data_IF_527125752023
#
_entry.id   IF_527125752023
#
_cell.length_a   1.000
_cell.length_b   1.000
_cell.length_c   1.000
_cell.angle_alpha   90.00
_cell.angle_beta   90.00
_cell.angle_gamma   90.00
#
_symmetry.space_group_name_H-M   'P 1'
#
loop_
_entity.id
_entity.type
_entity.pdbx_description
1 polymer ?
#
# COMPACT_ATOMS: atom_id res chain seq x y z
N UNK A 1 35.68 5.22 -8.08
CA UNK A 1 34.22 5.93 -8.10
C UNK A 1 32.84 4.78 -8.55
N UNK A 2 32.12 4.00 -7.93
CA UNK A 2 31.37 2.92 -8.32
C UNK A 2 29.60 4.02 -8.49
N UNK A 3 29.01 4.48 -9.63
CA UNK A 3 27.84 5.17 -10.10
C UNK A 3 27.02 4.04 -8.85
N UNK A 4 26.47 4.56 -8.03
CA UNK A 4 24.71 4.16 -7.76
C UNK A 4 23.70 4.22 -9.09
N UNK A 5 23.35 3.13 -9.74
CA UNK A 5 22.26 3.57 -10.55
C UNK A 5 21.29 3.10 -9.90
N UNK A 6 20.67 4.53 -8.99
CA UNK A 6 19.30 4.92 -8.40
C UNK A 6 18.42 4.60 -9.97
N UNK A 7 17.59 3.34 -9.86
CA UNK A 7 16.59 3.63 -11.05
C UNK A 7 15.35 4.21 -10.12
N UNK A 8 15.24 5.30 -10.70
CA UNK A 8 14.22 5.98 -10.67
C UNK A 8 13.22 5.73 -11.19
N UNK A 9 11.89 5.51 -10.73
CA UNK A 9 10.89 4.97 -10.90
C UNK A 9 10.47 5.29 -12.42
N UNK A 10 10.54 5.16 -13.80
CA UNK A 10 10.10 5.50 -15.22
C UNK A 10 8.78 7.15 -15.23
N UNK A 11 7.80 6.57 -13.79
CA UNK A 11 6.81 7.66 -14.07
C UNK A 11 7.38 8.76 -13.04
N UNK A 12 8.67 9.09 -12.35
CA UNK A 12 9.22 10.16 -11.88
C UNK A 12 9.94 10.76 -12.77
N UNK A 13 10.48 10.86 -13.77
CA UNK A 13 11.12 11.44 -15.09
C UNK A 13 10.49 12.16 -15.81
N UNK A 14 8.60 11.58 -16.53
CA UNK A 14 8.00 11.95 -16.93
C UNK A 14 6.74 12.71 -16.36
N UNK A 15 7.00 13.27 -15.06
CA UNK A 15 6.04 13.88 -14.12
C UNK A 15 6.24 15.43 -14.70
N UNK A 16 4.68 16.02 -14.98
CA UNK A 16 4.65 17.13 -14.49
C UNK A 16 4.92 18.20 -13.39
N UNK A 17 5.97 18.61 -13.18
CA UNK A 17 6.41 19.36 -11.72
C UNK A 17 5.72 20.60 -12.20
N UNK A 18 5.35 21.39 -12.96
CA UNK A 18 4.64 22.80 -13.21
C UNK A 18 3.15 22.46 -12.69
N UNK A 19 2.44 21.57 -13.16
CA UNK A 19 1.27 21.32 -12.85
C UNK A 19 1.09 20.71 -11.19
N UNK A 20 2.40 20.06 -10.79
CA UNK A 20 2.30 19.65 -9.21
C UNK A 20 2.81 20.52 -8.49
N UNK A 21 3.42 21.58 -9.09
CA UNK A 21 3.70 22.78 -8.11
C UNK A 21 2.86 23.95 -7.60
N UNK A 22 1.79 23.93 -8.71
CA UNK A 22 0.63 24.60 -8.32
C UNK A 22 -0.53 24.16 -7.43
N UNK A 23 -0.57 22.72 -7.52
CA UNK A 23 -1.60 21.97 -7.21
C UNK A 23 -1.61 22.13 -5.84
N UNK A 24 -0.55 21.99 -4.74
CA UNK A 24 -0.89 22.25 -3.21
C UNK A 24 -1.76 23.65 -3.00
N UNK A 25 -1.79 25.18 -3.54
CA UNK A 25 -2.42 26.29 -3.45
C UNK A 25 -4.18 26.21 -4.06
N UNK A 26 -4.04 25.04 -4.90
CA UNK A 26 -5.94 24.59 -5.20
C UNK A 26 -6.49 23.99 -4.22
N UNK A 27 -5.16 22.95 -3.88
CA UNK A 27 -5.95 22.08 -2.72
C UNK A 27 -6.44 22.83 -1.45
N UNK A 28 -5.30 23.52 -0.84
CA UNK A 28 -5.90 24.54 -0.13
C UNK A 28 -6.76 25.39 -0.22
N UNK A 29 -6.97 26.04 -1.43
CA UNK A 29 -8.11 26.57 -1.81
C UNK A 29 -9.53 25.79 -1.53
N UNK A 30 -9.65 24.81 -2.38
CA UNK A 30 -10.63 23.78 -1.91
C UNK A 30 -10.80 23.73 -0.39
N UNK A 31 -9.92 23.24 0.38
CA UNK A 31 -10.05 23.67 1.67
C UNK A 31 -10.67 24.44 2.70
N UNK A 32 -10.38 25.33 2.36
CA UNK A 32 -10.50 26.76 2.81
C UNK A 32 -12.10 27.28 2.81
N UNK A 33 -12.54 27.37 1.53
CA UNK A 33 -13.69 27.28 0.41
C UNK A 33 -15.00 26.12 1.52
N UNK A 34 -14.50 25.12 1.51
CA UNK A 34 -15.57 24.28 1.72
C UNK A 34 -15.13 23.93 3.69
N UNK A 35 -14.18 24.60 3.86
CA UNK A 35 -14.04 24.77 5.26
C UNK A 35 -14.05 23.42 6.27
N UNK A 36 -13.11 22.44 5.19
CA UNK A 36 -12.51 21.33 5.71
C UNK A 36 -11.74 21.87 6.85
N UNK A 37 -11.40 20.74 7.80
CA UNK A 37 -10.68 20.15 8.79
C UNK A 37 -9.61 19.01 8.48
N UNK A 38 -8.41 19.10 8.90
CA UNK A 38 -7.71 18.05 8.83
C UNK A 38 -8.03 16.64 9.08
N UNK A 39 -9.15 17.05 9.55
CA UNK A 39 -10.17 15.29 9.75
C UNK A 39 -10.70 14.67 8.86
N UNK A 40 -11.17 15.56 8.03
CA UNK A 40 -12.26 15.38 6.74
C UNK A 40 -11.55 15.08 5.36
N UNK A 41 -9.85 15.67 5.23
CA UNK A 41 -9.52 15.97 3.75
C UNK A 41 -8.68 14.12 4.28
N UNK A 42 -8.89 13.29 2.87
CA UNK A 42 -8.63 11.71 3.05
C UNK A 42 -8.06 12.28 1.73
N UNK A 43 -6.99 10.70 1.66
CA UNK A 43 -6.26 10.21 0.44
C UNK A 43 -6.50 8.86 0.46
N UNK A 44 -6.89 8.24 -0.92
CA UNK A 44 -6.18 7.24 -0.62
C UNK A 44 -5.80 6.41 -2.27
N UNK A 45 -5.12 5.03 -2.20
CA UNK A 45 -3.97 5.05 -3.17
C UNK A 45 -3.79 3.22 -3.42
N UNK A 46 -3.72 2.60 -4.85
CA UNK A 46 -3.73 1.46 -4.71
C UNK A 46 -2.67 0.65 -5.31
N UNK A 47 -1.68 -0.20 -4.08
CA UNK A 47 -0.93 -0.84 -4.71
C UNK A 47 -0.78 -2.11 -4.79
N UNK A 48 0.07 -2.76 -5.97
CA UNK A 48 0.41 -4.26 -6.57
C UNK A 48 1.22 -4.76 -4.72
N UNK A 49 0.88 -5.93 -4.32
CA UNK A 49 1.43 -6.76 -3.05
C UNK A 49 1.48 -8.17 -3.84
N UNK A 50 2.95 -8.93 -4.02
CA UNK A 50 3.50 -10.10 -4.58
C UNK A 50 3.26 -10.88 -3.10
N UNK A 51 2.28 -10.96 -2.44
CA UNK A 51 1.95 -11.90 -1.38
C UNK A 51 2.43 -12.88 -0.69
N UNK A 52 2.96 -13.99 -1.81
CA UNK A 52 4.27 -14.56 -1.68
C UNK A 52 4.96 -14.88 -2.12
N UNK A 53 5.52 -13.20 -2.30
CA UNK A 53 7.35 -13.06 -3.10
C UNK A 53 7.95 -12.85 -2.13
N UNK A 54 9.19 -13.36 -1.86
CA UNK A 54 10.60 -13.75 -0.97
C UNK A 54 11.40 -12.56 -1.68
N UNK A 55 12.26 -11.96 -0.80
CA UNK A 55 13.26 -11.18 -1.92
C UNK A 55 14.37 -11.94 -2.77
N UNK A 56 14.50 -11.39 -3.73
CA UNK A 56 15.33 -11.75 -5.15
C UNK A 56 16.30 -12.63 -5.23
N UNK A 57 17.30 -12.59 -4.21
CA UNK A 57 18.42 -13.28 -3.59
C UNK A 57 17.76 -14.19 -2.54
N UNK A 58 16.81 -14.85 -2.04
CA UNK A 58 17.09 -15.73 -1.03
C UNK A 58 17.07 -16.97 -1.89
N UNK A 59 17.31 -18.13 -1.56
CA UNK A 59 17.08 -19.44 -2.38
C UNK A 59 15.70 -20.08 -2.37
N UNK A 60 14.92 -19.36 -1.83
CA UNK A 60 13.53 -20.21 -1.86
C UNK A 60 13.03 -19.09 -3.35
N UNK A 61 13.51 -17.88 -3.62
CA UNK A 61 12.75 -17.08 -4.79
C UNK A 61 14.02 -18.05 -6.09
N UNK A 62 15.24 -18.40 -5.63
CA UNK A 62 16.10 -19.10 -7.16
C UNK A 62 15.25 -19.81 -7.39
N UNK A 63 14.81 -21.31 -6.27
CA UNK A 63 14.21 -22.88 -6.41
C UNK A 63 12.50 -22.62 -7.38
N UNK A 64 12.42 -21.72 -6.47
CA UNK A 64 10.84 -21.31 -7.60
C UNK A 64 11.12 -20.99 -8.70
N UNK A 65 12.09 -20.39 -9.22
CA UNK A 65 12.35 -19.38 -10.41
C UNK A 65 13.20 -20.55 -11.50
N UNK A 66 13.35 -21.75 -10.40
CA UNK A 66 13.78 -22.67 -11.97
C UNK A 66 12.83 -23.74 -11.79
N UNK A 67 11.76 -23.75 -11.14
CA UNK A 67 10.38 -24.66 -11.69
C UNK A 67 10.05 -24.04 -13.33
N UNK A 68 9.52 -24.64 -13.49
CA UNK A 68 8.54 -25.02 -14.55
C UNK A 68 7.02 -24.68 -14.56
N UNK A 69 5.78 -23.66 -14.62
CA UNK A 69 4.99 -23.84 -14.62
C UNK A 69 3.98 -22.36 -13.98
N UNK A 70 3.71 -22.40 -13.38
CA UNK A 70 2.84 -21.36 -12.32
C UNK A 70 3.88 -20.67 -11.07
N UNK A 71 3.99 -20.07 -11.28
CA UNK A 71 5.18 -18.76 -9.81
C UNK A 71 3.90 -18.41 -9.32
N UNK A 72 3.98 -18.98 -7.94
CA UNK A 72 3.04 -18.38 -7.42
C UNK A 72 3.89 -16.81 -5.82
N UNK A 73 5.20 -16.69 -6.29
CA UNK A 73 5.41 -15.25 -5.92
C UNK A 73 5.01 -14.53 -7.04
N UNK A 74 4.17 -14.76 -8.10
CA UNK A 74 4.34 -13.88 -8.86
C UNK A 74 2.53 -13.65 -9.17
N UNK A 75 1.49 -14.07 -8.10
CA UNK A 75 -0.28 -13.71 -7.67
C UNK A 75 0.32 -12.57 -6.83
N UNK A 76 -0.50 -11.81 -7.57
CA UNK A 76 -0.68 -10.48 -6.73
C UNK A 76 -2.00 -10.18 -6.40
N UNK A 77 -2.09 -9.34 -5.04
CA UNK A 77 -3.05 -8.78 -4.87
C UNK A 77 -2.80 -7.25 -5.23
N UNK A 78 -4.27 -6.75 -5.30
CA UNK A 78 -4.17 -5.12 -5.70
C UNK A 78 -4.96 -4.81 -3.68
N UNK A 79 -4.33 -3.89 -3.24
CA UNK A 79 -4.53 -3.59 -2.48
C UNK A 79 -4.76 -2.03 -2.24
N UNK A 80 -6.14 -1.21 -1.89
CA UNK A 80 -6.34 -0.11 -1.55
C UNK A 80 -6.14 0.30 -0.53
N UNK A 81 -5.26 1.54 0.14
CA UNK A 81 -4.58 2.19 1.36
C UNK A 81 -5.41 3.43 1.48
N UNK A 82 -5.87 3.88 2.35
CA UNK A 82 -6.04 5.41 2.80
C UNK A 82 -6.25 5.54 4.22
N UNK A 83 -6.28 7.06 4.58
CA UNK A 83 -6.30 7.54 5.73
C UNK A 83 -6.66 9.11 5.81
N UNK A 84 -6.98 10.07 6.40
CA UNK A 84 -6.77 11.29 6.49
C UNK A 84 -5.49 11.86 6.94
N UNK A 85 -5.75 13.41 6.56
CA UNK A 85 -4.74 14.24 6.92
C UNK A 85 -4.29 14.28 8.10
N UNK A 86 -5.14 14.49 9.01
CA UNK A 86 -4.63 14.55 10.86
C UNK A 86 -3.83 12.92 11.01
N UNK A 87 -3.75 11.74 10.40
CA UNK A 87 -3.58 10.48 10.60
C UNK A 87 -3.83 10.13 11.97
N UNK A 88 -5.22 10.16 12.50
CA UNK A 88 -5.31 9.75 13.41
C UNK A 88 -7.03 8.96 12.61
N UNK A 89 -7.10 9.06 11.83
CA UNK A 89 -7.88 7.85 11.15
C UNK A 89 -7.01 6.95 9.52
N UNK A 90 -7.04 5.56 9.93
CA UNK A 90 -6.90 4.72 9.04
C UNK A 90 -8.10 3.86 8.17
N UNK A 91 -8.25 4.01 7.08
CA UNK A 91 -9.51 3.53 6.16
C UNK A 91 -8.93 1.79 6.22
N UNK A 92 -9.99 1.23 6.45
CA UNK A 92 -9.87 -0.41 6.53
C UNK A 92 -9.38 -0.94 5.05
N UNK A 93 -8.18 -1.43 5.25
CA UNK A 93 -7.46 -2.06 3.79
C UNK A 93 -8.73 -2.44 2.55
N UNK A 94 -8.79 -2.19 1.24
CA UNK A 94 -9.45 -2.97 0.32
C UNK A 94 -9.02 -3.93 -0.52
N UNK A 95 -8.99 -5.14 0.24
CA UNK A 95 -8.10 -6.42 -1.04
C UNK A 95 -9.14 -7.03 -1.75
N UNK A 96 -8.23 -6.55 -3.46
CA UNK A 96 -8.94 -7.27 -4.30
C UNK A 96 -7.74 -8.70 -4.78
N UNK A 97 -8.78 -10.10 -5.60
CA UNK A 97 -7.77 -11.19 -5.46
C UNK A 97 -8.57 -11.89 -6.77
N UNK A 98 -7.33 -12.76 -7.47
CA UNK A 98 -8.19 -13.24 -8.58
C UNK A 98 -8.91 -14.33 -8.28
N UNK A 99 -8.79 -14.76 -7.30
CA UNK A 99 -9.85 -16.36 -6.76
C UNK A 99 -10.93 -15.53 -5.29
N UNK A 100 -12.32 -15.45 -5.93
CA UNK A 100 -13.51 -15.35 -4.99
C UNK A 100 -13.58 -16.24 -3.74
N UNK A 101 -13.55 -17.41 -4.02
CA UNK A 101 -13.10 -18.39 -3.14
C UNK A 101 -11.63 -19.11 -2.76
N UNK A 102 -10.72 -18.22 -1.67
CA UNK A 102 -9.53 -19.08 -2.21
C UNK A 102 -9.96 -20.45 -0.93
N UNK A 103 -9.38 -21.61 -1.36
CA UNK A 103 -9.45 -22.75 -0.03
C UNK A 103 -9.10 -22.19 1.48
N UNK A 104 -7.68 -21.89 1.24
CA UNK A 104 -7.41 -21.12 2.27
C UNK A 104 -8.62 -20.23 3.22
N UNK A 105 -9.27 -19.75 2.50
CA UNK A 105 -10.57 -18.83 3.65
C UNK A 105 -11.80 -19.66 3.47
N UNK A 106 -11.87 -21.23 3.12
CA UNK A 106 -13.24 -21.92 2.86
C UNK A 106 -13.33 -22.35 4.76
N UNK A 107 -14.41 -22.03 5.24
CA UNK A 107 -14.87 -22.10 6.64
C UNK A 107 -15.03 -21.16 7.80
N UNK A 108 -13.58 -20.00 7.27
CA UNK A 108 -13.72 -18.79 8.05
C UNK A 108 -14.76 -18.06 8.16
N UNK A 109 -16.17 -18.42 9.20
CA UNK A 109 -16.76 -17.42 9.10
C UNK A 109 -16.94 -17.06 10.60
N UNK A 110 -16.06 -16.36 11.19
CA UNK A 110 -16.01 -15.73 12.20
C UNK A 110 -15.75 -13.89 12.20
N UNK A 111 -16.94 -12.90 12.53
CA UNK A 111 -16.45 -11.99 12.72
C UNK A 111 -16.75 -11.03 11.18
N UNK A 112 -16.26 -10.02 11.12
CA UNK A 112 -15.88 -8.51 9.87
C UNK A 112 -14.61 -8.87 9.98
N UNK A 113 -14.00 -9.44 8.58
CA UNK A 113 -12.90 -10.05 8.10
C UNK A 113 -11.79 -8.35 8.26
N UNK A 114 -11.08 -8.50 8.26
CA UNK A 114 -9.47 -7.34 8.87
C UNK A 114 -9.87 -6.63 7.72
N UNK A 115 -9.95 -7.42 6.44
CA UNK A 115 -9.53 -6.11 4.87
C UNK A 115 -11.15 -6.51 4.52
N UNK A 116 -10.95 -5.81 3.41
CA UNK A 116 -12.81 -5.45 2.79
C UNK A 116 -12.23 -6.45 1.74
N UNK A 117 -12.61 -7.68 1.37
CA UNK A 117 -12.33 -8.96 0.16
C UNK A 117 -13.19 -8.24 -0.84
N UNK A 118 -12.69 -8.28 -2.21
CA UNK A 118 -13.31 -8.46 -3.30
C UNK A 118 -12.17 -9.10 -4.41
N UNK A 119 -12.83 -10.16 -5.38
CA UNK A 119 -12.45 -11.01 -6.30
C UNK A 119 -13.06 -10.61 -7.87
N UNK A 120 -11.77 -10.58 -8.70
CA UNK A 120 -12.32 -10.63 -10.20
C UNK A 120 -11.35 -11.02 -11.06
N UNK A 121 -10.92 -11.75 -12.03
CA UNK A 121 -10.12 -12.59 -12.63
C UNK A 121 -8.91 -11.90 -12.98
N UNK A 122 -8.99 -10.42 -13.17
CA UNK A 122 -7.59 -9.60 -13.31
C UNK A 122 -6.52 -9.56 -11.77
N UNK A 123 -7.49 -9.60 -10.55
CA UNK A 123 -7.10 -8.96 -9.90
C UNK A 123 -6.91 -7.69 -9.43
N UNK A 124 -7.59 -6.98 -10.42
CA UNK A 124 -7.15 -5.43 -10.30
C UNK A 124 -8.72 -4.53 -9.68
N UNK A 125 -8.70 -3.38 -9.54
CA UNK A 125 -9.30 -2.82 -8.82
C UNK A 125 -9.96 -2.23 -10.14
N UNK A 126 -11.28 -2.12 -10.55
CA UNK A 126 -12.04 -1.49 -10.93
C UNK A 126 -13.24 -0.33 -10.58
N UNK A 127 -13.34 0.38 -11.57
CA UNK A 127 -14.86 1.57 -11.22
C UNK A 127 -15.89 0.91 -10.31
N UNK A 128 -16.93 -0.28 -10.99
CA UNK A 128 -17.21 -0.74 -10.55
C UNK A 128 -16.71 -0.82 -8.75
N UNK A 129 -16.12 -2.10 -8.57
CA UNK A 129 -15.08 -2.37 -7.12
C UNK A 129 -14.73 -0.80 -6.45
N UNK A 130 -14.43 0.59 -6.93
CA UNK A 130 -14.64 1.67 -6.27
C UNK A 130 -15.26 2.08 -5.80
N UNK A 131 -16.24 2.03 -6.48
CA UNK A 131 -17.56 2.89 -5.90
C UNK A 131 -18.87 2.06 -5.36
N UNK A 132 -18.92 0.75 -5.22
CA UNK A 132 -19.16 -0.02 -3.91
C UNK A 132 -17.99 0.06 -2.79
N UNK A 133 -16.83 0.34 -2.62
CA UNK A 133 -15.83 0.51 -1.91
C UNK A 133 -16.21 1.62 -1.41
N UNK A 134 -16.54 2.89 -1.87
CA UNK A 134 -16.89 4.62 -1.83
C UNK A 134 -18.17 4.72 -1.08
N UNK A 135 -19.26 4.06 -1.29
CA UNK A 135 -20.95 3.77 -0.76
C UNK A 135 -20.71 3.12 0.02
N UNK A 136 -19.94 1.76 0.31
CA UNK A 136 -20.42 0.88 1.39
C UNK A 136 -19.57 1.05 2.42
N UNK A 137 -18.35 1.37 2.35
CA UNK A 137 -17.16 1.36 2.96
C UNK A 137 -16.43 2.91 3.48
N UNK A 138 -16.50 3.69 2.57
CA UNK A 138 -15.39 4.94 2.74
C UNK A 138 -16.72 5.77 3.41
N UNK A 139 -17.90 6.66 2.87
CA UNK A 139 -18.84 7.04 3.41
C UNK A 139 -19.50 6.62 4.85
N UNK A 140 -19.55 5.62 4.50
CA UNK A 140 -20.23 4.64 6.19
C UNK A 140 -18.90 5.56 7.84
N UNK A 141 -17.61 4.44 6.72
CA UNK A 141 -16.24 4.97 8.28
C UNK A 141 -15.99 6.26 8.50
N UNK A 142 -16.08 7.45 7.34
CA UNK A 142 -15.90 8.64 7.86
C UNK A 142 -17.10 9.41 9.13
N UNK A 143 -18.64 8.46 8.16
CA UNK A 143 -19.11 9.33 8.66
C UNK A 143 -19.60 8.65 10.61
N UNK A 144 -19.01 7.64 10.70
CA UNK A 144 -19.02 6.94 12.07
C UNK A 144 -17.67 7.55 12.74
N UNK A 145 -17.00 7.83 12.13
CA UNK A 145 -15.60 8.84 12.82
C UNK A 145 -15.94 10.22 12.99
N UNK A 146 -16.57 10.89 12.22
CA UNK A 146 -16.93 11.93 12.61
C UNK A 146 -17.88 12.29 13.86
N UNK A 147 -18.84 11.35 14.01
CA UNK A 147 -20.00 11.24 14.83
C UNK A 147 -19.30 11.40 16.51
N UNK A 148 -18.19 10.95 16.83
CA UNK A 148 -17.48 10.66 18.38
C UNK A 148 -16.54 11.69 18.86
N UNK A 149 -16.08 12.27 17.22
CA UNK A 149 -15.06 13.55 16.88
C UNK A 149 -15.60 14.62 17.40
N UNK A 150 -17.23 14.32 17.61
CA UNK A 150 -17.77 16.09 17.20
C UNK A 150 -17.81 16.92 16.32
N UNK A 151 -18.07 16.14 15.23
CA UNK A 151 -17.02 17.03 13.72
C UNK A 151 -18.44 16.83 12.76
N UNK A 152 -18.44 17.61 11.59
CA UNK A 152 -19.86 17.29 10.72
C UNK A 152 -19.22 16.00 9.93
N UNK A 153 -20.32 15.62 9.47
CA UNK A 153 -20.02 14.79 8.44
C UNK A 153 -19.94 15.18 7.38
N UNK A 154 -18.67 15.30 6.90
CA UNK A 154 -17.93 15.72 5.46
C UNK A 154 -16.74 15.12 5.24
N UNK A 155 -16.44 15.16 4.03
CA UNK A 155 -14.91 15.07 3.50
C UNK A 155 -14.75 15.43 2.10
N UNK A 156 -13.12 15.61 1.96
CA UNK A 156 -12.46 15.71 1.03
C UNK A 156 -11.53 14.66 0.74
N UNK A 157 -11.95 13.56 -0.41
CA UNK A 157 -11.34 12.66 -0.88
C UNK A 157 -10.32 12.88 -2.41
N UNK A 158 -9.25 13.09 -2.00
CA UNK A 158 -8.05 13.09 -3.03
C UNK A 158 -7.55 12.15 -3.55
N UNK A 159 -7.98 12.05 -4.80
CA UNK A 159 -7.23 11.05 -5.59
C UNK A 159 -6.43 11.05 -6.94
N UNK A 160 -5.93 10.27 -7.08
CA UNK A 160 -5.34 9.95 -8.84
C UNK A 160 -6.03 10.07 -9.43
N UNK A 161 -5.42 10.29 -11.03
CA UNK A 161 -6.47 9.85 -11.98
C UNK A 161 -6.65 8.36 -12.82
N UNK A 162 -6.53 7.82 -11.81
CA UNK A 162 -6.29 6.27 -12.22
C UNK A 162 -7.23 5.78 -12.90
N UNK A 163 -7.81 4.80 -13.79
CA UNK A 163 -8.82 4.00 -14.85
C UNK A 163 -9.94 3.49 -13.61
N UNK A 164 -9.43 3.52 -12.91
CA UNK A 164 -10.46 2.68 -11.81
C UNK A 164 -11.21 4.05 -10.71
N UNK A 165 -11.02 5.26 -11.10
CA UNK A 165 -11.37 5.83 -10.27
C UNK A 165 -12.48 6.64 -10.70
N UNK A 166 -13.44 7.03 -10.84
CA UNK A 166 -14.81 7.46 -11.34
C UNK A 166 -14.28 8.78 -12.41
N UNK A 167 -14.84 8.87 -13.40
CA UNK A 167 -14.24 10.10 -14.47
C UNK A 167 -15.21 11.37 -13.62
N UNK A 168 -16.28 10.98 -13.68
CA UNK A 168 -16.91 12.32 -13.62
C UNK A 168 -17.06 12.58 -11.85
N UNK A 169 -16.51 14.62 -11.74
CA UNK A 169 -16.74 14.91 -10.33
C UNK A 169 -18.29 15.12 -9.89
N UNK A 170 -18.99 13.73 -10.11
CA UNK A 170 -20.31 13.31 -9.31
C UNK A 170 -20.12 13.51 -7.92
N UNK A 171 -21.12 14.12 -7.23
CA UNK A 171 -21.47 13.83 -5.97
C UNK A 171 -22.29 12.51 -5.95
N UNK A 172 -21.44 11.17 -5.83
CA UNK A 172 -21.56 9.86 -5.05
C UNK A 172 -22.19 9.79 -4.02
N UNK A 173 -21.76 10.95 -3.75
CA UNK A 173 -22.24 11.29 -1.63
C UNK A 173 -22.49 13.00 -1.54
N UNK A 174 -23.46 13.59 -1.65
CA UNK A 174 -23.73 15.00 -0.69
C UNK A 174 -22.63 15.30 0.24
N UNK A 175 -21.96 14.60 1.24
CA UNK A 175 -21.51 14.95 1.78
C UNK A 175 -20.09 14.90 1.62
N UNK A 176 -19.67 14.33 0.61
CA UNK A 176 -18.21 13.65 0.14
C UNK A 176 -17.53 14.67 -1.00
N UNK A 177 -17.40 15.17 -1.28
CA UNK A 177 -16.51 15.84 -2.22
C UNK A 177 -15.17 15.28 -2.70
N UNK A 178 -14.96 14.66 -3.84
CA UNK A 178 -13.54 13.53 -4.61
C UNK A 178 -12.99 14.85 -5.48
N UNK A 179 -12.01 14.81 -5.21
CA UNK A 179 -10.75 15.60 -5.88
C UNK A 179 -10.15 15.26 -6.59
N UNK A 180 -9.31 15.48 -7.76
CA UNK A 180 -8.55 14.77 -8.53
C UNK A 180 -7.01 15.68 -8.29
N UNK A 181 -5.81 14.70 -7.98
CA UNK A 181 -4.24 15.81 -8.53
C UNK A 181 -4.52 15.51 -9.96
N UNK A 182 -3.66 16.65 -10.49
CA UNK A 182 -3.32 16.62 -11.88
C UNK A 182 -2.73 15.38 -12.44
N UNK A 183 -3.06 15.40 -13.91
CA UNK A 183 -2.56 14.11 -14.95
C UNK A 183 -1.00 14.34 -14.44
N UNK A 184 -0.24 13.28 -14.56
CA UNK A 184 1.00 13.25 -14.55
C UNK A 184 1.36 13.55 -13.72
N UNK A 185 0.95 13.48 -11.64
CA UNK A 185 1.90 14.44 -10.92
C UNK A 185 1.97 13.39 -9.76
N UNK A 186 1.39 11.81 -10.04
CA UNK A 186 1.14 10.92 -9.12
C UNK A 186 2.22 11.07 -7.84
N UNK A 187 3.65 10.25 -8.94
CA UNK A 187 4.97 10.30 -8.54
C UNK A 187 4.91 11.42 -7.20
N UNK A 188 4.61 12.79 -7.56
CA UNK A 188 5.15 13.65 -6.61
C UNK A 188 4.25 14.16 -5.62
N UNK A 189 2.98 13.99 -6.08
CA UNK A 189 2.03 14.39 -4.85
C UNK A 189 1.63 12.86 -4.43
N UNK A 190 1.36 12.31 -4.74
CA UNK A 190 -0.15 10.91 -4.70
C UNK A 190 0.66 10.64 -2.68
N UNK A 191 -0.31 11.15 -1.74
CA UNK A 191 0.31 11.06 -0.16
C UNK A 191 0.33 9.17 0.47
N UNK A 192 -0.27 8.48 -0.31
CA UNK A 192 -0.12 6.94 -0.54
C UNK A 192 1.61 7.14 -1.01
N UNK A 193 1.68 7.26 -1.51
CA UNK A 193 3.12 6.84 -2.46
C UNK A 193 4.39 7.75 -1.76
N UNK A 194 4.16 8.51 -0.84
CA UNK A 194 5.15 9.51 -0.32
C UNK A 194 5.81 8.44 0.65
N UNK A 195 5.75 7.24 1.00
CA UNK A 195 6.41 6.27 1.75
C UNK A 195 5.60 5.72 2.65
N UNK A 196 3.86 5.91 2.56
CA UNK A 196 3.03 5.15 2.97
C UNK A 196 2.89 3.67 2.80
N UNK A 197 2.76 3.41 1.45
CA UNK A 197 2.73 2.11 0.79
C UNK A 197 3.92 1.41 1.14
N UNK A 198 5.36 1.90 0.84
CA UNK A 198 6.35 1.24 0.63
C UNK A 198 6.73 1.01 2.51
N UNK A 199 6.45 1.45 3.57
CA UNK A 199 6.51 1.38 4.75
C UNK A 199 5.79 0.18 4.93
N UNK A 200 4.31 0.17 4.78
CA UNK A 200 3.09 -1.01 4.80
C UNK A 200 3.97 -2.15 4.26
N UNK A 201 4.48 -2.22 2.98
CA UNK A 201 5.64 -3.41 2.20
C UNK A 201 6.34 -3.84 3.64
N UNK A 202 6.87 -2.95 3.70
CA UNK A 202 8.51 -3.30 4.33
C UNK A 202 7.85 -3.85 5.58
N UNK A 203 6.79 -3.64 6.79
CA UNK A 203 6.02 -4.32 7.98
C UNK A 203 5.13 -5.45 6.99
N UNK A 204 4.76 -5.31 6.40
CA UNK A 204 4.30 -7.05 5.15
C UNK A 204 5.45 -7.98 5.81
N UNK A 205 6.57 -7.55 5.10
CA UNK A 205 7.99 -8.50 4.61
C UNK A 205 8.50 -9.09 6.26
N UNK A 206 8.16 -7.65 6.91
CA UNK A 206 9.15 -7.96 8.54
C UNK A 206 8.28 -8.90 8.70
N UNK A 207 6.70 -8.78 9.34
CA UNK A 207 5.79 -9.85 9.80
C UNK A 207 6.25 -11.44 8.60
N UNK A 208 6.08 -11.67 7.50
CA UNK A 208 6.30 -12.55 7.21
C UNK A 208 7.67 -13.38 7.45
N UNK A 209 8.51 -12.58 7.84
CA UNK A 209 9.91 -13.07 7.95
C UNK A 209 9.47 -13.46 10.04
N UNK A 210 9.16 -12.91 10.57
CA UNK A 210 8.74 -13.05 11.77
C UNK A 210 8.10 -14.64 12.05
N UNK A 211 7.08 -14.01 11.39
CA UNK A 211 6.16 -16.00 11.27
C UNK A 211 7.40 -16.88 10.98
N UNK A 212 8.02 -16.59 9.77
CA UNK A 212 9.02 -17.69 9.26
C UNK A 212 10.11 -18.31 10.19
N UNK A 213 10.42 -17.51 11.00
CA UNK A 213 11.70 -17.76 12.52
C UNK A 213 10.32 -18.48 13.56
N UNK A 214 9.27 -17.62 13.59
CA UNK A 214 8.59 -18.70 14.80
C UNK A 214 8.28 -20.28 14.57
N UNK A 215 8.56 -20.38 13.24
CA UNK A 215 7.87 -21.66 12.48
C UNK A 215 9.19 -22.53 12.52
N UNK A 216 10.05 -21.87 12.28
CA UNK A 216 11.32 -22.96 11.94
C UNK A 216 12.56 -22.79 12.82
N UNK A 217 12.61 -22.63 14.05
CA UNK A 217 13.50 -22.33 14.90
C UNK A 217 12.38 -22.95 16.29
N UNK A 218 12.92 -23.86 17.03
CA UNK A 218 12.59 -24.88 18.23
C UNK A 218 11.93 -26.11 17.92
N UNK A 219 11.21 -26.79 18.70
CA UNK A 219 11.24 -28.36 18.64
C UNK A 219 9.69 -28.55 17.59
N UNK A 220 10.04 -29.45 17.23
CA UNK A 220 8.81 -29.30 16.09
C UNK A 220 8.72 -28.12 14.77
N UNK A 221 9.93 -27.77 14.81
CA UNK A 221 10.48 -26.59 13.32
C UNK A 221 9.92 -27.51 12.22
N UNK A 222 9.51 -26.38 11.47
CA UNK A 222 9.59 -26.78 9.59
C UNK A 222 10.80 -26.25 9.61
N UNK A 223 11.17 -27.02 8.22
CA UNK A 223 12.07 -26.02 7.23
C UNK A 223 11.07 -25.04 6.64
N UNK A 224 12.15 -24.05 6.30
CA UNK A 224 11.46 -22.79 6.20
C UNK A 224 11.16 -22.76 4.18
N UNK A 225 11.08 -23.99 3.65
CA UNK A 225 10.33 -24.07 2.09
C UNK A 225 9.57 -24.96 2.92
N UNK A 226 8.89 -25.57 4.12
CA UNK A 226 7.81 -26.37 4.53
C UNK A 226 6.92 -25.06 4.94
N UNK A 227 7.46 -23.94 5.92
CA UNK A 227 7.01 -22.96 5.81
C UNK A 227 6.46 -22.05 4.94
N UNK A 228 6.97 -22.06 4.11
CA UNK A 228 6.88 -21.44 2.92
C UNK A 228 5.34 -22.04 2.04
N UNK A 229 5.75 -23.19 1.83
CA UNK A 229 4.82 -24.05 0.77
C UNK A 229 3.40 -23.39 1.91
N UNK A 230 2.87 -23.79 3.23
CA UNK A 230 2.21 -23.63 4.13
C UNK A 230 1.50 -22.68 4.38
N UNK A 231 2.22 -21.10 4.06
CA UNK A 231 2.21 -19.97 3.91
C UNK A 231 0.99 -19.54 2.74
N UNK A 232 -0.16 -18.92 3.07
CA UNK A 232 -1.59 -19.15 2.11
C UNK A 232 -2.40 -17.78 2.30
N UNK A 233 -3.16 -17.13 1.70
CA UNK A 233 -4.24 -16.25 1.48
C UNK A 233 -4.45 -15.48 2.83
N UNK A 234 -4.82 -16.68 3.33
CA UNK A 234 -5.36 -16.06 5.41
C UNK A 234 -4.21 -15.88 6.03
N UNK A 235 -3.02 -15.85 6.28
CA UNK A 235 -1.77 -15.43 6.18
C UNK A 235 -1.32 -14.70 5.98
N UNK A 236 -1.61 -14.02 4.58
CA UNK A 236 -1.46 -12.66 3.88
C UNK A 236 -1.98 -11.59 4.40
N UNK A 237 -3.79 -11.91 4.55
CA UNK A 237 -4.84 -11.14 4.98
C UNK A 237 -4.45 -10.57 6.59
N UNK A 238 -4.17 -11.31 7.13
CA UNK A 238 -3.63 -11.36 9.00
C UNK A 238 -2.22 -10.10 8.89
N UNK A 239 -1.31 -10.35 7.78
CA UNK A 239 -0.20 -9.54 7.53
C UNK A 239 -0.29 -8.29 6.95
N UNK A 240 -1.16 -8.09 6.04
CA UNK A 240 -1.68 -6.99 5.53
C UNK A 240 -2.70 -6.16 6.48
N UNK A 241 -3.36 -7.04 7.81
CA UNK A 241 -3.87 -5.62 8.98
C UNK A 241 -2.65 -5.82 9.87
N UNK A 242 -2.06 -6.54 10.03
CA UNK A 242 -0.99 -6.26 11.18
C UNK A 242 0.08 -4.81 10.85
N UNK A 243 0.38 -5.36 9.70
CA UNK A 243 1.65 -4.20 8.52
C UNK A 243 0.81 -2.90 9.00
N UNK A 244 -0.32 -2.85 8.28
CA UNK A 244 -1.37 -1.79 8.26
C UNK A 244 -1.85 -1.14 9.83
N UNK A 245 -1.98 -1.87 10.35
CA UNK A 245 -2.18 -1.28 11.94
C UNK A 245 -0.73 -0.73 12.55
N UNK A 246 0.60 -1.00 12.35
CA UNK A 246 1.81 -0.10 12.64
C UNK A 246 1.89 0.91 11.62
N UNK A 247 1.69 1.59 10.84
CA UNK A 247 1.71 2.28 10.02
C UNK A 247 1.12 3.54 10.74
N UNK A 248 2.24 4.41 11.29
CA UNK A 248 2.06 5.31 12.32
C UNK A 248 1.21 6.53 11.74
N UNK A 249 0.37 7.54 13.04
CA UNK A 249 -0.66 8.61 12.46
C UNK A 249 0.88 9.89 12.14
N UNK A 250 2.05 9.25 12.62
CA UNK A 250 3.23 10.60 12.13
C UNK A 250 3.22 10.44 10.78
N UNK A 251 3.68 9.38 10.40
CA UNK A 251 3.87 8.68 8.43
C UNK A 251 3.05 9.39 7.74
N UNK A 252 1.49 9.09 8.64
CA UNK A 252 0.39 9.17 7.54
C UNK A 252 -0.07 11.25 7.22
N UNK A 253 0.54 11.59 8.76
CA UNK A 253 1.08 13.23 8.48
C UNK A 253 1.76 13.94 7.30
N UNK A 254 3.21 13.15 7.71
CA UNK A 254 4.23 13.34 7.15
C UNK A 254 4.22 13.48 5.50
N UNK A 255 3.49 12.26 5.27
CA UNK A 255 3.22 11.77 3.33
C UNK A 255 2.25 13.17 2.96
N UNK A 256 1.88 14.29 3.58
CA UNK A 256 1.07 15.15 2.93
C UNK A 256 1.85 16.33 3.00
N UNK A 257 3.28 16.31 3.95
CA UNK A 257 3.74 17.02 3.14
C UNK A 257 4.27 17.62 1.74
N UNK A 258 3.97 16.90 0.66
CA UNK A 258 4.55 17.06 -0.72
C UNK A 258 3.44 18.27 -0.81
N UNK A 259 2.32 17.91 -0.74
CA UNK A 259 0.87 18.74 -0.80
C UNK A 259 1.00 19.98 0.02
N UNK A 260 1.00 19.61 1.15
CA UNK A 260 0.71 21.00 2.03
C UNK A 260 1.54 21.11 2.99
N UNK A 261 2.67 21.82 2.60
CA UNK A 261 3.98 22.06 2.88
C UNK A 261 4.29 23.37 4.28
N UNK A 262 3.20 24.08 3.90
CA UNK A 262 2.94 25.04 4.66
C UNK A 262 2.38 24.71 6.27
N UNK A 263 1.14 24.10 6.09
CA UNK A 263 0.88 23.10 7.28
C UNK A 263 1.68 22.33 8.28
N UNK A 264 2.29 21.64 7.32
CA UNK A 264 3.20 20.13 8.04
C UNK A 264 4.66 21.14 8.42
N UNK A 265 4.76 21.40 10.00
CA UNK A 265 6.23 21.61 10.37
C UNK A 265 7.54 20.72 10.27
N UNK A 266 7.04 19.39 9.36
CA UNK A 266 7.79 18.36 9.38
C UNK A 266 8.57 18.78 7.65
N UNK A 267 10.04 18.45 7.82
CA UNK A 267 10.32 18.13 6.39
C UNK A 267 10.34 17.08 5.80
N UNK A 268 9.85 17.36 4.79
CA UNK A 268 9.66 16.52 3.48
C UNK A 268 10.03 15.01 3.91
N UNK A 269 8.67 14.33 4.23
CA UNK A 269 9.85 12.87 4.72
C UNK A 269 9.91 12.02 3.84
N UNK A 270 11.48 11.88 4.14
CA UNK A 270 12.04 11.46 2.21
C UNK A 270 11.64 9.98 2.40
N UNK A 271 11.06 9.88 1.18
CA UNK A 271 10.47 8.32 0.99
C UNK A 271 11.25 7.25 1.22
N UNK A 272 12.46 6.95 1.96
CA UNK A 272 12.77 6.09 2.65
C UNK A 272 12.15 5.25 4.27
N UNK A 273 11.91 4.05 3.54
CA UNK A 273 11.64 3.46 4.77
C UNK A 273 12.44 4.15 5.77
N UNK A 274 11.68 3.77 6.88
CA UNK A 274 12.53 4.16 7.94
C UNK A 274 13.67 2.90 8.39
N UNK A 275 14.85 3.54 8.65
CA UNK A 275 16.32 2.74 8.58
C UNK A 275 16.06 1.62 9.63
N UNK A 276 15.34 2.04 10.85
CA UNK A 276 14.49 0.79 11.81
C UNK A 276 14.24 -0.16 11.24
N UNK A 277 13.32 -0.34 10.15
CA UNK A 277 12.34 -1.18 9.46
C UNK A 277 12.87 -2.14 9.16
N UNK A 278 14.02 -1.26 8.03
CA UNK A 278 15.41 -2.07 6.96
C UNK A 278 15.99 -2.95 7.84
N UNK A 279 16.89 -2.57 8.98
CA UNK A 279 17.62 -2.87 10.28
C UNK A 279 17.19 -4.46 10.49
N UNK A 280 15.36 -4.37 10.74
CA UNK A 280 15.23 -4.91 11.35
C UNK A 280 15.26 -6.71 10.67
N UNK A 281 14.14 -5.93 8.97
CA UNK A 281 13.89 -7.02 8.09
C UNK A 281 15.49 -7.80 7.84
N UNK A 282 16.58 -7.05 7.67
CA UNK A 282 17.53 -7.34 7.49
C UNK A 282 18.56 -8.18 8.53
N UNK A 283 18.27 -7.79 9.93
CA UNK A 283 18.69 -8.49 10.95
C UNK A 283 18.04 -10.17 10.99
N UNK A 284 16.54 -9.92 11.18
CA UNK A 284 15.58 -11.26 10.88
C UNK A 284 16.05 -12.12 9.22
N UNK A 285 16.24 -11.59 8.14
CA UNK A 285 16.33 -12.26 7.00
C UNK A 285 18.13 -13.35 6.92
N UNK A 286 18.96 -11.71 7.30
CA UNK A 286 20.48 -12.49 7.38
C UNK A 286 20.84 -13.93 8.49
N UNK A 287 20.42 -12.99 9.88
CA UNK A 287 21.30 -13.58 11.08
C UNK A 287 19.89 -14.84 11.42
N UNK A 288 19.20 -14.92 10.85
CA UNK A 288 18.14 -15.67 11.52
C UNK A 288 17.39 -16.43 10.52
N UNK A 289 17.29 -16.02 9.03
CA UNK A 289 16.50 -17.18 8.32
C UNK A 289 17.59 -17.57 7.43
N UNK A 290 18.73 -17.27 7.37
CA UNK A 290 20.06 -17.69 6.40
C UNK A 290 20.09 -17.26 4.90
N UNK A 291 19.15 -15.98 4.99
CA UNK A 291 19.65 -14.82 3.61
C UNK A 291 20.42 -14.11 4.09
N UNK A 292 21.56 -14.90 3.17
CA UNK A 292 23.03 -14.32 3.40
C UNK A 292 23.06 -12.96 2.23
N UNK A 293 22.58 -13.13 1.34
CA UNK A 293 22.81 -12.11 0.00
C UNK A 293 21.49 -11.04 0.30
N UNK A 294 20.85 -10.82 1.47
CA UNK A 294 19.68 -9.88 1.85
C UNK A 294 20.10 -8.54 2.09
N UNK A 295 20.40 -7.71 1.74
CA UNK A 295 20.65 -6.14 1.58
C UNK A 295 19.31 -5.08 1.85
N UNK A 296 19.49 -3.82 2.07
CA UNK A 296 19.08 -2.69 2.25
C UNK A 296 18.20 -2.66 1.03
N UNK A 297 18.90 -2.63 -0.23
CA UNK A 297 18.37 -1.96 -1.49
C UNK A 297 17.12 -3.27 -2.00
N UNK A 298 17.67 -4.43 -1.76
CA UNK A 298 16.68 -5.43 -2.07
C UNK A 298 15.30 -5.48 -1.34
N UNK A 299 15.29 -5.19 0.23
CA UNK A 299 14.44 -5.27 0.92
C UNK A 299 13.32 -3.42 0.69
N UNK A 300 14.18 -2.66 -0.19
CA UNK A 300 13.74 -1.63 -0.78
C UNK A 300 13.02 -1.59 -1.98
N UNK A 301 13.44 -2.60 -2.94
CA UNK A 301 12.91 -3.27 -4.37
C UNK A 301 11.89 -3.66 -4.27
N UNK A 302 11.24 -4.62 -2.88
CA UNK A 302 10.24 -5.60 -2.45
C UNK A 302 9.38 -3.93 -1.81
N UNK A 303 9.64 -3.37 -1.39
CA UNK A 303 8.73 -2.63 -0.98
C UNK A 303 8.10 -1.13 -1.85
N UNK A 304 8.62 -1.16 -2.91
CA UNK A 304 8.34 0.00 -3.71
C UNK A 304 7.67 0.21 -3.93
N UNK A 305 6.19 1.09 -4.33
CA UNK A 305 5.21 0.92 -5.09
C UNK A 305 4.88 0.36 -6.52
N UNK A 306 4.38 -0.75 -6.32
CA UNK A 306 4.25 -1.09 -7.26
C UNK A 306 3.48 -0.89 -8.71
N UNK A 307 3.38 0.08 -9.81
CA UNK A 307 2.30 0.62 -10.72
C UNK A 307 1.32 -0.35 -11.20
N UNK A 308 0.33 0.35 -11.89
CA UNK A 308 -1.13 -0.44 -12.22
C UNK A 308 -0.78 -1.57 -13.41
N UNK A 309 0.28 -0.66 -14.04
CA UNK A 309 0.94 -1.54 -15.48
C UNK A 309 2.25 -1.88 -15.64
N UNK A 310 3.06 -2.46 -14.38
CA UNK A 310 4.77 -2.45 -14.70
C UNK A 310 4.87 -3.92 -14.73
N UNK A 311 4.92 -4.16 -15.77
CA UNK A 311 5.46 -5.56 -16.09
C UNK A 311 5.62 -4.91 -18.22
N UNK A 312 6.77 -4.49 -17.89
CA UNK A 312 7.31 -4.76 -19.43
C UNK A 312 8.52 -5.37 -19.16
N UNK A 313 9.14 -6.77 -19.18
CA UNK A 313 9.83 -7.80 -18.89
C UNK A 313 10.42 -7.23 -20.53
N UNK A 314 11.56 -6.25 -20.47
CA UNK A 314 12.68 -6.08 -21.86
C UNK A 314 12.52 -7.96 -22.27
N UNK A 315 12.20 -8.14 -23.02
CA UNK A 315 12.76 -9.75 -23.64
C UNK A 315 13.89 -8.85 -25.19
N UNK A 316 15.03 -9.02 -24.51
CA UNK A 316 15.77 -8.67 -25.73
C UNK A 316 16.17 -9.71 -26.23
N UNK A 317 15.75 -10.68 -27.23
CA UNK A 317 16.87 -11.58 -27.72
C UNK A 317 17.12 -10.26 -29.55
#
# INVERSE_FOLDING_TARGET
>A
MKLRNVKLSGEASSADHEAAARYPEILESIMLEGSYMDQQVFNAGETGLFWKRMPTRTYLFMNEKSQTGHRVSEDRFTVLLGGNLKGNFKLKPMLVYQSRFPRALKGCSQGSPPVIFRANKKAWLTKASFEEWFLNHFCPAVQKYCKPNNIAFKALLVLDNAPSHPTNHGQLNENVKVTFMPPNTTALLQPMDQGIIATFKAYYLRETFAQALARTTGEGALSLLEFWRKYNVKNAIENIDRAWQEVSGSSMRSAWSSILRRRTAEQPGSSALSRAAVEQIADLGTKKLGFSDLDAAIIEECSLPTGKNCLTTTCST
#
